data_IF_014388089530
#
_entry.id   IF_014388089530
#
_cell.length_a   1.000
_cell.length_b   1.000
_cell.length_c   1.000
_cell.angle_alpha   90.00
_cell.angle_beta   90.00
_cell.angle_gamma   90.00
#
_symmetry.space_group_name_H-M   'P 1'
#
loop_
_entity.id
_entity.type
_entity.pdbx_description
1 polymer ?
#
# COMPACT_ATOMS: atom_id res chain seq x y z
N UNK A 1 56.60 46.67 -25.43
CA UNK A 1 57.49 45.85 -25.18
C UNK A 1 56.35 45.26 -23.76
N UNK A 2 56.08 44.10 -23.75
CA UNK A 2 55.93 43.31 -22.52
C UNK A 2 54.71 43.47 -21.83
N UNK A 3 53.47 43.09 -21.12
CA UNK A 3 53.21 41.27 -21.38
C UNK A 3 51.89 41.61 -20.46
N UNK A 4 50.99 40.68 -21.13
CA UNK A 4 50.27 39.37 -21.04
C UNK A 4 49.84 39.30 -19.10
N UNK A 5 48.90 39.35 -18.91
CA UNK A 5 48.30 37.97 -18.05
C UNK A 5 46.37 38.10 -17.92
N UNK A 6 46.26 36.71 -18.14
CA UNK A 6 45.07 36.37 -18.01
C UNK A 6 45.04 36.00 -16.82
N UNK A 7 43.17 35.89 -16.44
CA UNK A 7 42.80 35.10 -14.88
C UNK A 7 41.50 34.71 -15.13
N UNK A 8 41.16 33.81 -15.69
CA UNK A 8 40.02 32.91 -16.06
C UNK A 8 38.97 32.73 -14.39
N UNK A 9 38.34 33.38 -14.40
CA UNK A 9 37.08 33.16 -13.42
C UNK A 9 36.21 31.71 -14.39
N UNK A 10 36.78 30.59 -13.11
CA UNK A 10 36.31 29.34 -13.17
C UNK A 10 34.52 29.56 -12.68
N UNK A 11 33.44 29.22 -13.27
CA UNK A 11 32.14 29.01 -12.68
C UNK A 11 31.97 27.70 -11.89
N UNK A 12 31.36 28.14 -10.88
CA UNK A 12 31.10 26.81 -9.89
C UNK A 12 29.33 26.65 -10.19
N UNK A 13 29.23 25.49 -11.06
CA UNK A 13 28.16 25.32 -11.10
C UNK A 13 27.76 23.81 -9.99
N UNK A 14 26.92 24.29 -9.24
CA UNK A 14 26.26 23.19 -8.35
C UNK A 14 25.13 22.30 -9.03
N UNK A 15 25.87 21.40 -9.66
CA UNK A 15 24.63 20.16 -10.10
C UNK A 15 23.87 19.71 -8.55
N UNK A 16 23.15 19.75 -8.18
CA UNK A 16 22.09 19.15 -7.47
C UNK A 16 21.88 17.64 -8.15
N UNK A 17 22.03 16.77 -7.32
CA UNK A 17 22.41 15.75 -7.64
C UNK A 17 21.00 14.83 -7.19
N UNK A 18 19.94 14.80 -7.90
CA UNK A 18 18.69 14.84 -7.81
C UNK A 18 18.85 12.88 -7.72
N UNK A 19 18.14 12.20 -6.67
CA UNK A 19 17.98 10.72 -6.67
C UNK A 19 17.14 10.20 -7.45
N UNK A 20 18.16 9.79 -8.25
CA UNK A 20 17.38 8.80 -9.35
C UNK A 20 17.02 7.27 -8.59
N UNK A 21 15.43 7.71 -7.99
CA UNK A 21 14.47 6.69 -7.72
C UNK A 21 14.07 6.01 -8.99
N UNK A 22 15.10 4.74 -8.62
CA UNK A 22 14.95 3.68 -9.89
C UNK A 22 12.99 3.47 -10.14
N UNK A 23 12.71 3.12 -11.41
CA UNK A 23 12.02 3.37 -12.06
C UNK A 23 11.26 1.79 -12.07
N UNK A 24 10.89 1.71 -11.03
CA UNK A 24 10.29 -0.50 -11.08
C UNK A 24 9.02 -0.19 -11.64
N UNK A 25 8.99 -1.32 -12.89
CA UNK A 25 7.58 -1.17 -13.44
C UNK A 25 6.61 -1.47 -12.97
N UNK A 26 5.53 -1.13 -12.53
CA UNK A 26 4.65 -1.64 -11.79
C UNK A 26 3.48 -1.85 -12.54
N UNK A 27 3.93 -3.46 -12.83
CA UNK A 27 2.65 -4.62 -13.58
C UNK A 27 1.77 -4.78 -12.43
N UNK A 28 0.25 -4.43 -12.24
CA UNK A 28 -0.70 -5.25 -11.75
C UNK A 28 -0.40 -6.63 -11.25
N UNK A 29 -0.62 -6.78 -10.12
CA UNK A 29 -0.98 -8.32 -9.45
C UNK A 29 -2.41 -8.85 -9.55
N UNK A 30 -2.68 -9.65 -9.85
CA UNK A 30 -3.97 -10.49 -9.58
C UNK A 30 -4.30 -10.03 -8.50
N UNK A 31 -5.45 -9.72 -8.56
CA UNK A 31 -6.44 -9.80 -7.43
C UNK A 31 -6.07 -10.73 -6.25
N UNK A 32 -6.09 -10.34 -5.07
CA UNK A 32 -6.07 -11.54 -3.65
C UNK A 32 -7.00 -12.47 -3.32
N UNK A 33 -6.61 -13.46 -3.78
CA UNK A 33 -7.61 -14.47 -3.64
C UNK A 33 -8.68 -15.39 -2.79
N UNK A 34 -9.00 -14.30 -1.86
CA UNK A 34 -9.78 -14.63 -0.88
C UNK A 34 -11.16 -14.71 -1.22
N UNK A 35 -11.26 -16.02 -1.49
CA UNK A 35 -12.62 -16.75 -1.50
C UNK A 35 -13.48 -16.20 -2.55
N UNK A 36 -13.14 -15.71 -3.87
CA UNK A 36 -14.33 -15.12 -4.55
C UNK A 36 -15.49 -16.01 -5.25
N UNK A 37 -16.04 -16.07 -4.53
CA UNK A 37 -17.33 -16.98 -5.01
C UNK A 37 -17.48 -17.43 -6.40
N UNK A 38 -17.91 -18.65 -6.73
CA UNK A 38 -17.64 -19.14 -8.27
C UNK A 38 -18.27 -17.60 -9.15
N UNK A 39 -17.86 -17.23 -10.23
CA UNK A 39 -18.61 -16.66 -10.66
C UNK A 39 -19.93 -17.15 -11.10
N UNK A 40 -21.42 -16.00 -10.39
CA UNK A 40 -22.76 -16.17 -10.28
C UNK A 40 -22.86 -16.12 -12.34
N UNK A 41 -23.75 -16.94 -12.37
CA UNK A 41 -23.83 -17.19 -13.87
C UNK A 41 -24.20 -15.94 -14.17
N UNK A 42 -24.03 -15.06 -15.49
CA UNK A 42 -24.63 -13.83 -15.86
C UNK A 42 -25.70 -13.70 -15.76
N UNK A 43 -26.79 -12.65 -15.21
CA UNK A 43 -27.75 -12.77 -15.68
C UNK A 43 -28.39 -12.59 -16.74
N UNK A 44 -29.52 -12.77 -17.27
CA UNK A 44 -29.94 -12.54 -18.79
C UNK A 44 -30.37 -11.10 -18.86
N UNK A 45 -30.77 -10.44 -19.81
CA UNK A 45 -31.20 -9.10 -20.00
C UNK A 45 -32.44 -8.77 -19.24
N UNK A 46 -33.19 -9.84 -19.21
CA UNK A 46 -34.54 -9.56 -18.58
C UNK A 46 -34.26 -9.46 -17.05
N UNK A 47 -33.58 -10.29 -16.55
CA UNK A 47 -33.11 -10.32 -15.01
C UNK A 47 -32.71 -8.81 -14.49
N UNK A 48 -31.70 -8.59 -15.99
CA UNK A 48 -31.20 -6.95 -15.45
C UNK A 48 -32.01 -5.73 -15.99
N UNK A 49 -33.13 -6.10 -16.33
CA UNK A 49 -34.06 -5.47 -16.46
C UNK A 49 -34.89 -5.35 -15.23
N UNK A 50 -35.13 -6.19 -14.71
CA UNK A 50 -36.19 -6.39 -13.66
C UNK A 50 -35.39 -5.84 -12.23
N UNK A 51 -34.16 -5.94 -12.20
CA UNK A 51 -33.07 -5.61 -11.40
C UNK A 51 -33.24 -3.82 -11.69
N UNK A 52 -32.86 -3.45 -12.38
CA UNK A 52 -33.68 -1.73 -13.11
C UNK A 52 -34.41 -1.04 -12.27
N UNK A 53 -35.60 -1.76 -12.76
CA UNK A 53 -37.53 -1.65 -12.26
C UNK A 53 -37.75 -1.41 -10.75
N UNK A 54 -36.42 -2.65 -9.93
CA UNK A 54 -36.66 -2.69 -8.81
C UNK A 54 -35.34 -1.05 -7.95
N UNK A 55 -35.18 -0.72 -9.05
CA UNK A 55 -33.86 0.25 -8.23
C UNK A 55 -34.11 1.43 -8.52
N UNK A 56 -35.25 1.83 -9.63
CA UNK A 56 -35.86 3.02 -10.06
C UNK A 56 -37.41 3.11 -10.04
N UNK A 57 -38.02 4.05 -9.83
CA UNK A 57 -39.03 4.73 -10.35
C UNK A 57 -39.33 4.73 -11.13
N UNK A 58 -40.83 4.27 -12.28
CA UNK A 58 -41.13 4.49 -13.41
C UNK A 58 -41.08 6.01 -13.79
N UNK A 59 -40.04 6.22 -14.66
CA UNK A 59 -39.87 7.79 -15.30
C UNK A 59 -38.90 7.78 -15.93
N UNK A 60 -38.39 8.99 -16.36
CA UNK A 60 -37.13 9.53 -17.38
C UNK A 60 -35.98 8.95 -17.17
N UNK A 61 -35.35 8.56 -15.92
CA UNK A 61 -34.30 8.14 -15.59
C UNK A 61 -34.22 6.47 -15.61
N UNK A 62 -35.51 5.85 -15.60
CA UNK A 62 -35.45 4.24 -15.26
C UNK A 62 -35.41 4.33 -17.61
N UNK A 63 -36.14 4.79 -18.07
CA UNK A 63 -36.56 4.95 -19.36
C UNK A 63 -34.58 5.29 -20.09
N UNK A 64 -34.47 6.16 -19.78
CA UNK A 64 -33.02 6.37 -20.09
C UNK A 64 -31.96 4.92 -19.77
N UNK A 65 -32.19 4.35 -18.71
CA UNK A 65 -31.34 3.21 -18.74
C UNK A 65 -31.85 1.90 -19.16
N UNK A 66 -32.95 1.98 -19.42
CA UNK A 66 -33.52 1.04 -20.10
C UNK A 66 -33.23 1.34 -22.14
N UNK A 67 -33.26 2.40 -22.28
CA UNK A 67 -32.46 2.84 -23.73
C UNK A 67 -30.92 2.16 -23.48
N UNK A 68 -30.32 2.51 -22.38
CA UNK A 68 -28.81 2.23 -22.52
C UNK A 68 -28.28 0.79 -22.80
N UNK A 69 -29.76 0.03 -22.13
CA UNK A 69 -29.42 -1.56 -22.02
C UNK A 69 -29.67 -2.22 -23.19
N UNK A 70 -30.74 -1.37 -23.99
CA UNK A 70 -30.79 -1.94 -25.49
C UNK A 70 -29.54 -1.61 -26.29
N UNK A 71 -29.51 -0.21 -26.09
CA UNK A 71 -28.17 0.16 -27.01
C UNK A 71 -26.47 -0.84 -26.67
N UNK A 72 -26.89 -1.04 -25.59
CA UNK A 72 -25.53 -2.17 -25.54
C UNK A 72 -25.66 -3.51 -25.88
N UNK A 73 -26.92 -4.27 -25.99
CA UNK A 73 -27.07 -4.87 -26.83
C UNK A 73 -27.49 -5.08 -28.54
N UNK A 74 -27.73 -3.74 -29.10
CA UNK A 74 -27.49 -3.46 -30.29
C UNK A 74 -26.15 -3.36 -30.67
N UNK A 75 -25.51 -2.62 -29.73
CA UNK A 75 -23.77 -2.49 -30.57
C UNK A 75 -22.89 -4.18 -30.28
N UNK A 76 -23.45 -4.72 -28.99
CA UNK A 76 -22.80 -6.15 -29.38
C UNK A 76 -23.22 -7.31 -30.30
N UNK A 77 -24.63 -6.67 -30.72
CA UNK A 77 -25.37 -7.78 -32.09
C UNK A 77 -24.40 -7.19 -33.12
N UNK A 78 -24.24 -5.88 -33.19
CA UNK A 78 -23.26 -5.19 -34.23
C UNK A 78 -21.79 -5.36 -34.54
N UNK A 79 -21.45 -6.37 -33.78
CA UNK A 79 -19.79 -6.42 -33.68
C UNK A 79 -18.95 -5.14 -32.91
N UNK A 80 -19.80 -4.26 -32.25
CA UNK A 80 -18.96 -2.87 -31.51
C UNK A 80 -18.80 -3.01 -30.12
N UNK A 81 -17.81 -4.04 -30.23
CA UNK A 81 -17.63 -4.22 -28.70
C UNK A 81 -17.00 -3.12 -27.91
N UNK A 82 -16.32 -2.31 -28.47
CA UNK A 82 -15.60 -1.43 -27.34
C UNK A 82 -16.61 -0.31 -27.24
N UNK A 83 -17.69 0.06 -28.25
CA UNK A 83 -18.62 0.75 -27.86
C UNK A 83 -19.46 0.06 -27.12
N UNK A 84 -19.51 -0.98 -26.88
CA UNK A 84 -20.82 -1.51 -25.82
C UNK A 84 -20.09 -1.17 -24.39
N UNK A 85 -18.80 -1.73 -23.91
CA UNK A 85 -17.87 -1.79 -23.21
C UNK A 85 -17.96 -0.09 -22.65
N UNK A 86 -18.05 0.71 -23.18
CA UNK A 86 -17.50 2.17 -23.15
C UNK A 86 -18.90 2.83 -22.42
N UNK A 87 -20.06 2.60 -23.20
CA UNK A 87 -21.74 2.56 -22.43
C UNK A 87 -21.88 1.96 -21.05
N UNK A 88 -21.12 0.93 -20.88
CA UNK A 88 -21.50 0.06 -19.57
C UNK A 88 -20.49 0.79 -18.55
N UNK A 89 -19.91 1.08 -18.62
CA UNK A 89 -18.78 2.04 -17.97
C UNK A 89 -19.26 3.71 -17.21
N UNK A 90 -19.87 4.20 -19.11
CA UNK A 90 -20.93 5.34 -18.21
C UNK A 90 -21.92 5.33 -17.74
N UNK A 91 -22.67 4.14 -17.72
CA UNK A 91 -24.19 3.63 -17.46
C UNK A 91 -23.66 2.92 -16.05
N UNK A 92 -22.41 2.68 -15.63
CA UNK A 92 -22.43 2.07 -14.40
C UNK A 92 -21.77 3.24 -13.43
N UNK A 93 -21.11 4.25 -13.98
CA UNK A 93 -20.67 5.74 -13.30
C UNK A 93 -21.92 6.34 -12.50
N UNK A 94 -22.80 6.19 -13.84
CA UNK A 94 -23.94 7.27 -13.60
C UNK A 94 -25.42 6.33 -12.39
N UNK A 95 -24.93 5.27 -12.14
CA UNK A 95 -26.06 3.86 -11.30
C UNK A 95 -25.52 4.19 -9.88
N UNK A 96 -23.83 3.80 -9.82
CA UNK A 96 -23.19 4.19 -8.18
C UNK A 96 -23.33 5.28 -8.12
N UNK A 97 -23.09 6.87 -8.74
CA UNK A 97 -23.45 8.37 -7.93
C UNK A 97 -25.05 8.25 -7.75
N UNK A 98 -25.59 7.66 -8.71
CA UNK A 98 -27.50 7.82 -8.11
C UNK A 98 -27.58 6.51 -6.86
N UNK A 99 -26.79 5.54 -6.52
CA UNK A 99 -26.38 5.23 -5.05
C UNK A 99 -26.66 5.90 -4.03
N UNK A 100 -24.71 6.55 -4.30
CA UNK A 100 -24.47 7.61 -3.08
C UNK A 100 -25.73 8.41 -3.09
N UNK A 101 -26.26 9.23 -3.74
CA UNK A 101 -27.43 10.19 -4.00
C UNK A 101 -28.03 9.85 -3.06
N UNK A 102 -28.72 8.66 -2.66
CA UNK A 102 -29.62 8.07 -1.85
C UNK A 102 -30.91 8.00 -2.86
N UNK A 103 -31.09 8.37 -3.96
CA UNK A 103 -32.17 8.30 -5.08
C UNK A 103 -32.40 7.07 -5.10
N UNK A 104 -31.93 5.81 -5.39
CA UNK A 104 -32.61 4.77 -5.35
C UNK A 104 -33.83 4.07 -4.80
N UNK A 105 -34.75 3.69 -5.16
CA UNK A 105 -35.67 2.72 -4.34
C UNK A 105 -34.98 1.99 -3.40
N UNK A 106 -34.68 2.47 -1.88
CA UNK A 106 -34.77 1.55 -0.61
C UNK A 106 -33.16 2.36 -0.46
N UNK A 107 -32.60 3.31 -1.07
CA UNK A 107 -31.59 4.27 -0.57
C UNK A 107 -30.35 3.89 -0.66
N UNK A 108 -29.38 3.71 0.36
CA UNK A 108 -28.26 3.20 0.45
C UNK A 108 -28.50 1.68 1.11
N UNK A 109 -29.72 1.06 1.64
CA UNK A 109 -29.71 -0.38 2.35
C UNK A 109 -28.84 -1.39 1.62
N UNK A 110 -28.91 -2.24 2.54
CA UNK A 110 -27.95 -3.34 2.08
C UNK A 110 -28.55 -4.14 1.11
N UNK A 111 -29.99 -4.36 1.08
CA UNK A 111 -31.08 -4.82 -0.21
C UNK A 111 -30.53 -3.65 -1.38
N UNK A 112 -30.61 -2.49 -1.56
CA UNK A 112 -30.44 -1.53 -2.26
C UNK A 112 -28.95 -1.96 -3.15
N UNK A 113 -27.95 -2.12 -1.77
CA UNK A 113 -26.62 -2.73 -2.33
C UNK A 113 -26.17 -3.76 -2.73
N UNK A 114 -27.24 -4.93 -2.79
CA UNK A 114 -26.91 -5.81 -3.46
C UNK A 114 -27.87 -6.04 -5.08
N UNK A 115 -29.03 -5.20 -5.59
CA UNK A 115 -29.77 -5.06 -6.40
C UNK A 115 -28.94 -4.39 -7.31
N UNK A 116 -27.92 -3.22 -6.79
CA UNK A 116 -27.31 -2.47 -7.75
C UNK A 116 -26.10 -3.19 -8.37
N UNK A 117 -25.21 -4.13 -7.29
CA UNK A 117 -24.32 -4.76 -7.64
C UNK A 117 -25.06 -5.79 -8.99
N UNK A 118 -25.99 -6.44 -8.29
CA UNK A 118 -26.63 -7.06 -9.37
C UNK A 118 -26.44 -6.60 -10.86
N UNK A 119 -27.35 -5.42 -10.94
CA UNK A 119 -27.49 -4.60 -12.31
C UNK A 119 -25.96 -4.61 -13.01
N UNK A 120 -25.04 -3.67 -11.92
CA UNK A 120 -23.68 -3.43 -12.47
C UNK A 120 -23.50 -4.71 -13.17
N UNK A 121 -22.98 -6.17 -12.15
CA UNK A 121 -22.39 -7.08 -12.75
C UNK A 121 -23.65 -8.00 -14.10
N UNK A 122 -24.66 -7.33 -14.32
CA UNK A 122 -25.48 -7.72 -15.75
C UNK A 122 -25.04 -6.92 -16.61
N UNK A 123 -24.70 -5.38 -16.78
CA UNK A 123 -24.43 -4.58 -17.63
C UNK A 123 -22.57 -5.51 -18.10
N UNK A 124 -21.92 -5.36 -17.21
CA UNK A 124 -20.59 -6.02 -17.47
C UNK A 124 -20.87 -7.47 -18.50
N UNK A 125 -21.51 -8.35 -18.23
CA UNK A 125 -22.06 -9.53 -18.98
C UNK A 125 -22.47 -9.39 -20.19
N UNK A 126 -23.63 -8.08 -20.15
CA UNK A 126 -24.24 -8.19 -21.43
C UNK A 126 -23.13 -7.52 -22.17
N UNK A 127 -21.76 -6.52 -22.28
CA UNK A 127 -21.17 -5.96 -22.83
C UNK A 127 -19.66 -7.46 -23.25
N UNK A 128 -19.88 -8.64 -22.63
CA UNK A 128 -18.68 -9.52 -22.81
C UNK A 128 -17.74 -8.98 -21.93
N UNK A 129 -17.24 -8.74 -20.76
CA UNK A 129 -17.11 -8.03 -19.57
C UNK A 129 -17.29 -8.65 -18.55
N UNK A 130 -15.88 -9.54 -17.59
CA UNK A 130 -15.76 -10.22 -16.26
C UNK A 130 -16.93 -9.25 -15.35
N UNK A 131 -17.87 -9.87 -14.46
CA UNK A 131 -18.54 -8.83 -14.08
C UNK A 131 -17.77 -8.73 -12.04
N UNK A 132 -17.50 -7.42 -12.38
CA UNK A 132 -16.58 -6.31 -11.66
C UNK A 132 -17.28 -6.78 -9.63
N UNK A 133 -18.14 -7.36 -9.22
CA UNK A 133 -18.33 -7.49 -8.55
C UNK A 133 -17.79 -6.25 -7.09
N UNK A 134 -18.94 -5.23 -7.55
CA UNK A 134 -18.63 -4.08 -6.68
C UNK A 134 -19.25 -4.65 -5.44
N UNK A 135 -18.68 -3.62 -4.24
CA UNK A 135 -18.81 -3.51 -3.12
C UNK A 135 -19.49 -2.17 -2.84
N UNK A 136 -20.59 -2.14 -2.07
CA UNK A 136 -21.00 -0.76 -1.77
C UNK A 136 -21.40 -0.81 -0.19
N UNK A 137 -20.48 -1.44 0.71
CA UNK A 137 -20.78 -1.88 1.78
C UNK A 137 -20.09 -0.60 2.48
N UNK A 138 -20.63 0.65 3.54
CA UNK A 138 -19.67 1.36 4.52
C UNK A 138 -18.54 1.69 4.26
N UNK A 139 -17.60 0.85 4.29
CA UNK A 139 -16.41 0.42 4.03
C UNK A 139 -15.90 0.25 2.59
N UNK A 140 -16.36 0.43 1.56
CA UNK A 140 -16.36 -0.04 0.22
C UNK A 140 -16.23 1.69 -0.10
N UNK A 141 -16.20 1.39 -1.25
CA UNK A 141 -16.35 2.56 -2.52
C UNK A 141 -16.02 2.09 -3.99
N UNK A 142 -16.69 3.30 -4.89
CA UNK A 142 -16.54 2.62 -6.43
C UNK A 142 -16.60 3.83 -7.38
N UNK A 143 -15.90 4.03 -8.06
CA UNK A 143 -16.18 5.15 -8.97
C UNK A 143 -15.77 4.90 -10.52
N UNK A 144 -16.26 5.39 -11.56
CA UNK A 144 -15.38 5.53 -12.80
C UNK A 144 -14.92 6.75 -13.27
N UNK A 145 -13.64 6.59 -13.62
CA UNK A 145 -12.51 7.56 -13.70
C UNK A 145 -12.34 7.50 -15.59
N UNK A 146 -11.91 8.60 -16.12
CA UNK A 146 -11.64 8.15 -17.35
C UNK A 146 -10.66 9.68 -18.12
N UNK A 147 -10.03 10.20 -19.21
CA UNK A 147 -9.50 10.76 -20.00
C UNK A 147 -9.67 11.96 -19.80
N UNK A 148 -11.04 12.11 -19.54
CA UNK A 148 -11.56 13.41 -19.69
C UNK A 148 -12.36 13.95 -18.21
N UNK A 149 -11.92 12.86 -17.19
CA UNK A 149 -12.30 13.18 -15.81
C UNK A 149 -11.37 14.53 -14.94
N UNK A 150 -11.68 14.67 -14.24
CA UNK A 150 -11.29 16.39 -13.78
C UNK A 150 -10.18 15.39 -12.36
N UNK A 151 -9.47 15.92 -11.49
CA UNK A 151 -9.13 15.20 -10.31
C UNK A 151 -10.55 14.51 -9.41
N UNK A 152 -10.65 13.22 -9.23
CA UNK A 152 -11.76 12.72 -9.07
C UNK A 152 -10.87 12.08 -7.89
N UNK A 153 -11.67 12.21 -6.62
CA UNK A 153 -11.23 11.68 -4.83
C UNK A 153 -12.50 10.94 -4.52
N UNK A 154 -12.06 9.22 -4.92
CA UNK A 154 -12.84 8.35 -4.30
C UNK A 154 -12.79 7.76 -2.95
N UNK A 155 -13.51 8.22 -2.01
CA UNK A 155 -13.47 7.55 -0.52
C UNK A 155 -14.30 7.18 0.06
N UNK A 156 -14.07 5.83 0.62
CA UNK A 156 -14.79 4.94 1.50
C UNK A 156 -16.37 6.02 2.57
N UNK A 157 -17.24 5.73 2.32
CA UNK A 157 -18.07 6.26 3.32
C UNK A 157 -17.75 6.71 4.56
N UNK A 158 -16.75 5.66 5.00
CA UNK A 158 -16.21 5.80 6.78
C UNK A 158 -14.85 6.42 6.74
N UNK A 159 -14.43 6.48 5.40
CA UNK A 159 -13.40 7.80 4.97
C UNK A 159 -11.89 6.99 5.94
N UNK A 160 -12.05 5.75 6.06
CA UNK A 160 -10.76 4.95 6.42
C UNK A 160 -9.96 4.84 5.02
N UNK A 161 -10.69 4.66 3.73
CA UNK A 161 -9.50 4.40 2.54
C UNK A 161 -9.92 5.38 1.37
N UNK A 162 -9.22 5.54 0.61
CA UNK A 162 -9.72 6.44 -0.64
C UNK A 162 -8.21 6.51 -1.80
N UNK A 163 -8.53 6.54 -2.77
CA UNK A 163 -7.68 7.27 -3.74
C UNK A 163 -7.88 8.74 -4.69
N UNK A 164 -7.37 9.21 -4.25
CA UNK A 164 -7.42 10.43 -5.38
C UNK A 164 -7.04 10.16 -6.71
N UNK A 165 -7.63 10.43 -7.60
CA UNK A 165 -6.94 9.77 -9.10
C UNK A 165 -6.73 11.64 -9.97
N UNK A 166 -5.77 12.07 -10.33
CA UNK A 166 -5.06 13.26 -10.89
C UNK A 166 -6.35 13.57 -12.37
N UNK A 167 -6.59 14.37 -12.49
CA UNK A 167 -7.39 14.73 -14.00
C UNK A 167 -6.58 14.07 -15.26
N UNK A 168 -7.36 13.66 -16.16
CA UNK A 168 -6.63 12.85 -17.27
C UNK A 168 -5.31 11.57 -16.66
N UNK A 169 -5.32 11.05 -15.54
CA UNK A 169 -4.35 10.40 -15.67
C UNK A 169 -4.82 8.92 -15.45
N UNK A 170 -6.15 8.29 -15.76
CA UNK A 170 -6.82 7.20 -16.60
C UNK A 170 -7.04 7.32 -18.01
N UNK A 171 -5.99 6.58 -18.71
CA UNK A 171 -5.69 6.53 -19.88
C UNK A 171 -7.23 6.05 -20.65
N UNK A 172 -7.69 5.24 -19.79
CA UNK A 172 -8.99 4.89 -20.73
C UNK A 172 -9.99 5.05 -19.48
N UNK A 173 -11.55 4.96 -20.10
CA UNK A 173 -12.55 4.65 -18.94
C UNK A 173 -12.20 3.52 -17.82
N UNK A 174 -11.80 3.41 -17.01
CA UNK A 174 -11.53 2.76 -15.52
C UNK A 174 -12.71 2.76 -14.63
N UNK A 175 -12.77 1.48 -14.05
CA UNK A 175 -14.08 1.20 -12.92
C UNK A 175 -12.77 1.44 -11.95
N UNK A 176 -12.85 1.84 -10.86
CA UNK A 176 -11.88 1.96 -9.64
C UNK A 176 -13.01 0.72 -8.62
N UNK A 177 -12.58 0.61 -7.53
CA UNK A 177 -13.36 -0.25 -6.48
C UNK A 177 -12.06 0.12 -5.10
N UNK A 178 -12.36 -0.13 -4.18
CA UNK A 178 -12.08 -0.07 -2.64
C UNK A 178 -12.87 -1.03 -1.78
N UNK A 179 -12.27 -1.96 -1.43
CA UNK A 179 -12.68 -2.89 -0.26
C UNK A 179 -12.26 -3.01 0.96
N UNK A 180 -12.47 -3.03 1.88
CA UNK A 180 -11.91 -3.56 3.24
C UNK A 180 -11.49 -5.34 3.06
N UNK A 181 -10.17 -5.13 3.31
CA UNK A 181 -10.20 -6.96 3.17
C UNK A 181 -9.72 -7.67 4.61
N UNK A 182 -10.11 -8.48 5.10
CA UNK A 182 -9.97 -9.20 6.31
C UNK A 182 -8.86 -9.12 6.95
N UNK A 183 -8.51 -9.08 8.00
CA UNK A 183 -7.17 -8.54 8.68
C UNK A 183 -5.93 -9.88 8.76
N UNK A 184 -6.34 -10.81 8.97
CA UNK A 184 -6.00 -12.26 8.45
C UNK A 184 -6.43 -13.07 7.16
N UNK A 185 -5.04 -13.82 6.71
CA UNK A 185 -3.68 -13.69 6.61
C UNK A 185 -3.87 -12.31 5.83
N UNK A 186 -2.32 -11.49 6.48
CA UNK A 186 -1.88 -9.96 5.92
C UNK A 186 -1.64 -10.07 4.59
N UNK A 187 -2.00 -9.31 3.69
CA UNK A 187 -2.51 -9.53 2.21
C UNK A 187 -0.66 -8.75 1.72
N UNK A 188 0.14 -8.30 2.64
CA UNK A 188 1.27 -7.96 1.86
C UNK A 188 2.20 -8.60 1.61
N UNK A 189 3.17 -8.93 0.76
CA UNK A 189 3.89 -9.73 0.37
C UNK A 189 5.34 -9.47 0.74
N UNK A 190 5.54 -9.07 2.10
CA UNK A 190 6.61 -8.98 2.78
C UNK A 190 7.21 -9.38 4.21
N UNK A 191 8.30 -9.43 4.65
CA UNK A 191 8.36 -10.01 5.67
C UNK A 191 8.89 -8.29 7.00
N UNK A 192 8.79 -7.87 6.43
CA UNK A 192 8.32 -6.49 7.70
C UNK A 192 6.88 -7.02 8.39
N UNK A 193 6.58 -5.93 9.54
CA UNK A 193 5.47 -5.71 10.45
C UNK A 193 4.51 -5.30 9.16
N UNK A 194 3.35 -5.83 9.26
CA UNK A 194 1.84 -5.52 8.39
C UNK A 194 1.26 -4.83 9.93
N UNK A 195 0.31 -4.05 10.00
CA UNK A 195 -0.41 -3.65 10.35
C UNK A 195 -2.48 -3.75 9.55
N UNK A 196 -2.85 -4.03 10.95
CA UNK A 196 -4.41 -4.30 10.38
C UNK A 196 -5.00 -2.84 9.63
N UNK A 197 -6.46 -3.55 9.05
CA UNK A 197 -6.95 -2.31 8.24
C UNK A 197 -6.17 -2.11 6.50
N UNK A 198 -6.21 -3.69 6.01
CA UNK A 198 -5.71 -3.34 4.64
C UNK A 198 -7.20 -3.15 3.05
N UNK A 199 -6.60 -2.55 2.55
CA UNK A 199 -7.51 -2.06 1.64
C UNK A 199 -7.13 -2.98 0.42
N UNK A 200 -8.44 -3.99 -0.78
CA UNK A 200 -8.21 -3.78 -1.79
C UNK A 200 -8.49 -2.80 -2.88
N UNK A 201 -7.50 -1.92 -3.40
CA UNK A 201 -7.84 -1.24 -4.39
C UNK A 201 -7.60 -2.47 -5.88
N UNK A 202 -8.63 -1.93 -6.72
CA UNK A 202 -9.28 -2.85 -8.31
C UNK A 202 -9.48 -1.70 -9.49
N UNK A 203 -8.67 -1.93 -10.39
CA UNK A 203 -8.93 -0.99 -11.80
C UNK A 203 -9.53 -2.01 -12.49
N UNK A 204 -10.65 -1.87 -13.25
CA UNK A 204 -11.69 -2.34 -14.36
C UNK A 204 -11.41 -1.64 -15.27
N UNK A 205 -11.30 -1.83 -16.62
CA UNK A 205 -10.17 -3.19 -17.11
C UNK A 205 -8.67 -3.01 -15.97
N UNK A 206 -8.12 -3.94 -16.42
CA UNK A 206 -6.79 -4.28 -15.34
C UNK A 206 -5.60 -2.95 -16.60
N UNK A 207 -5.81 -1.68 -15.87
CA UNK A 207 -4.85 -0.43 -15.97
C UNK A 207 -3.64 -0.02 -15.41
N UNK A 208 -2.33 0.56 -15.41
CA UNK A 208 -1.62 0.87 -15.30
C UNK A 208 -0.89 2.56 -15.45
N UNK A 209 -1.54 3.07 -14.72
CA UNK A 209 -1.16 4.34 -14.64
C UNK A 209 -0.46 5.28 -14.88
N UNK A 210 -0.39 5.99 -15.78
CA UNK A 210 0.83 6.70 -16.43
C UNK A 210 1.68 7.99 -15.85
N UNK A 211 0.69 8.31 -14.80
CA UNK A 211 0.82 9.69 -13.71
C UNK A 211 0.69 9.02 -12.44
N UNK A 212 1.44 9.11 -11.64
CA UNK A 212 1.31 8.80 -9.68
C UNK A 212 -0.22 9.31 -9.26
N UNK A 213 -0.73 8.19 -8.10
CA UNK A 213 -1.98 8.39 -7.99
C UNK A 213 -1.74 8.48 -6.77
N UNK A 214 -2.13 9.24 -5.50
CA UNK A 214 -2.43 8.91 -4.20
C UNK A 214 -3.60 8.10 -3.46
N UNK A 215 -3.17 7.15 -2.85
CA UNK A 215 -3.54 6.23 -2.51
C UNK A 215 -3.78 6.40 -0.96
N UNK A 216 -4.35 5.98 0.21
CA UNK A 216 -4.67 6.87 1.35
C UNK A 216 -5.07 5.33 2.26
N UNK A 217 -4.89 4.83 3.51
CA UNK A 217 -5.39 3.97 4.01
C UNK A 217 -5.42 4.37 5.51
N UNK A 218 -6.13 3.95 6.19
CA UNK A 218 -6.12 4.76 8.06
C UNK A 218 -5.67 2.92 8.25
N UNK A 219 -5.01 3.31 9.44
CA UNK A 219 -4.15 2.33 10.43
C UNK A 219 -5.16 2.41 11.67
N UNK A 220 -5.35 1.05 12.26
CA UNK A 220 -6.35 0.58 13.43
C UNK A 220 -4.98 0.80 14.32
N UNK A 221 -5.70 1.08 15.26
CA UNK A 221 -4.82 1.22 16.78
C UNK A 221 -3.93 0.76 17.62
N UNK A 222 -4.05 -0.23 16.68
CA UNK A 222 -2.84 -1.44 17.52
C UNK A 222 -1.86 -1.76 16.70
N UNK A 223 -0.62 -0.78 16.91
CA UNK A 223 1.25 -1.11 16.34
C UNK A 223 1.90 -0.54 17.67
N UNK A 224 2.88 -0.81 17.59
CA UNK A 224 4.17 -0.92 18.51
C UNK A 224 5.44 -0.64 18.09
N UNK A 225 6.20 0.14 17.92
CA UNK A 225 5.72 1.30 19.09
C UNK A 225 4.87 2.45 18.49
N UNK A 226 4.12 3.10 18.89
CA UNK A 226 3.07 4.24 18.83
C UNK A 226 3.42 5.32 17.81
N UNK A 227 4.15 5.09 17.07
CA UNK A 227 4.39 5.92 16.24
C UNK A 227 4.62 5.88 14.66
N UNK A 228 3.19 6.67 14.76
CA UNK A 228 2.94 6.36 13.01
C UNK A 228 3.54 7.55 11.87
N UNK A 229 4.44 8.23 12.50
CA UNK A 229 5.44 9.00 11.40
C UNK A 229 6.74 7.88 11.18
N UNK A 230 6.49 6.58 11.55
CA UNK A 230 7.66 5.31 10.96
C UNK A 230 6.61 4.36 9.99
N UNK A 231 5.54 4.81 10.28
CA UNK A 231 4.79 3.65 9.13
C UNK A 231 4.32 4.31 7.46
N UNK A 232 4.69 3.78 6.83
CA UNK A 232 4.44 3.43 5.06
C UNK A 232 2.89 2.33 4.67
N UNK A 233 2.72 3.39 3.78
CA UNK A 233 1.62 2.52 3.38
C UNK A 233 2.90 1.49 2.01
N UNK A 234 2.22 0.34 1.79
CA UNK A 234 2.88 -0.43 1.04
C UNK A 234 2.12 -1.19 0.37
N UNK A 235 1.87 -1.48 -0.97
CA UNK A 235 2.05 -2.26 -1.82
C UNK A 235 2.34 -3.57 -2.79
N UNK A 236 1.46 -4.63 -3.01
CA UNK A 236 2.14 -5.66 -3.54
C UNK A 236 2.43 -4.61 -5.51
N UNK A 237 3.38 -5.58 -6.07
CA UNK A 237 3.96 -5.30 -7.29
C UNK A 237 4.76 -6.78 -7.67
N UNK A 238 4.17 -6.80 -8.54
CA UNK A 238 4.63 -8.31 -9.14
C UNK A 238 5.13 -9.97 -7.61
N UNK A 239 5.67 -10.13 -6.89
CA UNK A 239 6.05 -11.39 -6.12
C UNK A 239 6.38 -10.54 -4.64
N UNK A 240 6.68 -8.69 -5.00
CA UNK A 240 6.95 -8.39 -3.53
C UNK A 240 6.15 -7.23 -3.14
N UNK A 241 6.17 -6.76 -1.96
CA UNK A 241 5.49 -5.46 -1.31
C UNK A 241 6.41 -4.19 -1.75
N UNK A 242 6.06 -3.29 -2.54
CA UNK A 242 6.76 -1.94 -2.32
C UNK A 242 6.23 -0.86 -1.54
N UNK A 243 7.56 -0.51 -1.06
CA UNK A 243 6.96 0.86 0.43
C UNK A 243 6.90 1.90 -0.65
N UNK A 244 5.49 2.74 -0.26
CA UNK A 244 5.23 4.04 -1.33
C UNK A 244 6.14 5.37 -0.84
N UNK A 245 6.54 6.22 -1.69
CA UNK A 245 6.65 7.77 -1.05
C UNK A 245 5.44 8.43 -0.01
N UNK A 246 5.93 8.83 1.37
CA UNK A 246 4.71 9.32 2.08
C UNK A 246 4.22 10.37 1.16
N UNK A 247 2.85 10.16 1.21
CA UNK A 247 1.91 11.57 0.70
C UNK A 247 0.86 12.28 1.41
N UNK A 248 0.55 13.30 1.21
CA UNK A 248 -0.75 13.84 2.18
C UNK A 248 -2.18 12.99 1.80
N UNK A 249 -2.71 12.77 2.37
CA UNK A 249 -4.39 12.16 2.22
C UNK A 249 -5.10 12.55 3.02
N UNK A 250 -5.59 14.59 2.55
CA UNK A 250 -6.64 14.75 3.30
C UNK A 250 -7.93 14.30 3.43
N UNK A 251 -8.59 13.79 2.32
CA UNK A 251 -9.52 12.77 2.51
C UNK A 251 -10.13 11.81 3.22
N UNK A 252 -8.78 11.26 4.35
CA UNK A 252 -9.54 10.57 5.28
C UNK A 252 -9.22 10.92 6.29
N UNK A 253 -10.35 9.95 7.10
CA UNK A 253 -10.98 10.63 8.65
C UNK A 253 -10.41 9.54 9.77
N UNK A 254 -9.26 9.09 10.14
CA UNK A 254 -9.57 7.83 11.02
C UNK A 254 -9.68 7.93 12.14
N UNK A 255 -10.19 9.05 12.90
CA UNK A 255 -10.88 9.30 13.92
C UNK A 255 -11.50 8.37 14.81
N UNK A 256 -12.50 7.67 14.06
CA UNK A 256 -13.52 6.73 14.37
C UNK A 256 -12.94 5.09 14.20
N UNK A 257 -11.60 4.52 13.29
CA UNK A 257 -10.93 3.66 13.34
C UNK A 257 -10.18 3.35 14.72
N UNK A 258 -9.63 4.59 14.90
CA UNK A 258 -8.69 4.67 16.01
C UNK A 258 -9.57 4.69 17.40
N UNK A 259 -10.85 5.24 17.65
CA UNK A 259 -11.84 4.50 18.41
C UNK A 259 -12.30 3.20 19.21
N UNK A 260 -12.07 2.40 17.83
CA UNK A 260 -12.58 1.21 17.29
C UNK A 260 -11.88 0.11 17.90
N UNK A 261 -10.75 0.12 19.07
CA UNK A 261 -9.77 -0.87 19.70
C UNK A 261 -11.02 -1.45 20.23
N UNK A 262 -10.50 -2.93 20.54
CA UNK A 262 -11.67 -4.36 20.98
C UNK A 262 -11.86 -3.59 22.44
N UNK A 263 -13.26 -3.70 22.55
CA UNK A 263 -13.78 -4.02 23.76
C UNK A 263 -12.63 -4.59 25.07
N UNK A 264 -12.61 -3.51 25.62
CA UNK A 264 -12.95 -3.73 27.05
C UNK A 264 -13.89 -3.99 28.05
N UNK A 265 -14.53 -5.43 28.13
CA UNK A 265 -16.25 -5.09 28.63
C UNK A 265 -16.10 -4.08 29.89
N UNK A 266 -16.60 -2.98 29.94
CA UNK A 266 -17.12 -2.58 30.90
C UNK A 266 -17.85 -0.81 30.89
N UNK A 267 -19.01 -0.98 31.43
CA UNK A 267 -20.35 0.01 31.41
C UNK A 267 -20.13 1.29 31.30
N UNK A 268 -19.11 1.86 31.24
CA UNK A 268 -18.32 3.34 30.84
C UNK A 268 -18.39 3.69 29.24
N UNK A 269 -18.36 2.63 28.52
CA UNK A 269 -18.07 2.26 26.99
C UNK A 269 -19.65 3.11 26.39
N UNK A 270 -20.34 3.72 27.31
CA UNK A 270 -21.87 3.65 26.10
C UNK A 270 -22.45 5.43 27.22
N UNK A 271 -21.08 6.32 27.69
CA UNK A 271 -21.80 7.48 27.88
C UNK A 271 -20.64 8.23 26.82
N UNK A 272 -19.95 7.72 26.01
CA UNK A 272 -19.07 8.65 25.32
C UNK A 272 -19.42 8.80 23.93
N UNK A 273 -20.55 8.19 23.54
CA UNK A 273 -21.34 8.15 22.57
C UNK A 273 -22.07 9.60 22.17
N UNK A 274 -23.01 10.02 23.44
CA UNK A 274 -23.52 10.96 23.36
C UNK A 274 -23.56 12.44 23.93
N UNK A 275 -21.82 12.71 23.89
CA UNK A 275 -21.09 13.69 24.29
C UNK A 275 -20.71 15.02 22.98
N UNK A 276 -20.10 13.62 22.07
CA UNK A 276 -19.71 14.45 20.83
C UNK A 276 -20.04 15.13 19.87
N UNK A 277 -21.87 14.82 19.67
CA UNK A 277 -22.71 15.35 18.80
C UNK A 277 -22.97 16.98 19.69
N UNK A 278 -22.58 17.38 20.76
CA UNK A 278 -23.06 18.32 21.47
C UNK A 278 -21.57 19.51 20.93
N UNK A 279 -20.49 19.03 21.01
CA UNK A 279 -19.52 20.07 21.06
C UNK A 279 -19.11 20.88 19.58
N UNK A 280 -19.51 20.17 18.38
CA UNK A 280 -19.56 20.47 17.40
C UNK A 280 -20.52 21.82 17.44
N UNK A 281 -21.36 22.12 17.81
CA UNK A 281 -22.16 23.13 17.83
C UNK A 281 -22.07 24.95 18.11
N UNK A 282 -20.67 25.06 19.06
CA UNK A 282 -20.41 25.84 19.65
C UNK A 282 -18.49 26.48 19.24
N UNK A 283 -18.13 25.55 19.10
CA UNK A 283 -16.58 25.91 18.54
C UNK A 283 -16.14 25.84 17.41
N UNK A 284 -15.86 27.21 16.62
CA UNK A 284 -15.04 27.18 15.81
C UNK A 284 -13.72 26.00 15.55
N UNK A 285 -14.57 24.89 14.45
CA UNK A 285 -13.10 24.04 14.16
C UNK A 285 -11.60 24.88 14.39
N UNK A 286 -10.37 24.54 14.93
CA UNK A 286 -9.47 24.72 14.66
C UNK A 286 -8.77 23.91 13.51
N UNK A 287 -8.26 25.21 12.71
CA UNK A 287 -7.18 24.65 11.87
C UNK A 287 -6.47 23.62 12.03
N UNK A 288 -6.70 22.43 11.80
CA UNK A 288 -5.49 21.95 12.40
C UNK A 288 -4.63 21.41 10.99
N UNK A 289 -3.47 22.37 11.14
CA UNK A 289 -2.39 21.76 10.39
C UNK A 289 -2.13 19.93 10.32
N UNK A 290 -2.75 19.58 9.32
CA UNK A 290 -2.70 18.06 9.70
C UNK A 290 -0.92 18.11 9.61
N UNK A 291 -0.30 17.63 10.78
CA UNK A 291 1.09 17.12 10.64
C UNK A 291 0.41 15.95 10.54
N UNK A 292 1.84 15.44 9.41
CA UNK A 292 1.86 13.82 8.61
C UNK A 292 1.96 12.78 9.79
N UNK A 293 1.39 13.13 11.07
CA UNK A 293 2.39 12.45 12.09
C UNK A 293 1.06 11.74 13.05
N UNK A 294 -0.08 11.71 12.84
CA UNK A 294 -0.88 11.11 13.84
C UNK A 294 -2.08 10.61 13.30
N UNK A 295 -2.61 10.90 11.80
CA UNK A 295 -3.78 10.08 11.18
C UNK A 295 -3.51 9.92 9.68
N UNK A 296 -3.78 8.83 9.46
CA UNK A 296 -3.82 8.73 8.05
C UNK A 296 -2.39 8.94 6.87
N UNK A 297 -2.08 7.43 6.68
CA UNK A 297 -1.10 7.53 6.21
C UNK A 297 -1.18 7.38 4.69
N UNK A 298 -0.38 7.94 3.54
CA UNK A 298 -0.76 7.56 2.35
C UNK A 298 0.09 7.64 1.59
N UNK A 299 0.49 6.74 0.23
CA UNK A 299 1.31 6.37 -0.87
C UNK A 299 1.15 7.15 -2.13
N UNK A 300 2.34 7.11 -2.91
CA UNK A 300 2.18 7.31 -4.56
C UNK A 300 2.48 6.10 -4.69
N UNK A 301 1.12 5.78 -6.17
CA UNK A 301 1.51 4.73 -6.80
C UNK A 301 1.16 4.65 -8.36
N UNK A 302 1.53 3.56 -9.26
CA UNK A 302 0.68 3.67 -10.31
C UNK A 302 -0.09 2.65 -10.65
N UNK A 303 -0.12 1.93 -10.02
CA UNK A 303 -0.73 0.16 -10.03
C UNK A 303 -1.76 0.09 -8.54
N UNK A 304 -2.75 -0.78 -9.11
CA UNK A 304 -3.30 -1.20 -7.65
C UNK A 304 -3.01 -2.33 -7.39
N UNK A 305 -3.41 -3.23 -6.26
CA UNK A 305 -3.11 -3.86 -5.58
C UNK A 305 -3.50 -4.12 -4.09
N UNK A 306 -3.67 -4.82 -2.68
CA UNK A 306 -3.82 -4.59 -1.52
C UNK A 306 -2.81 -3.57 -1.48
N UNK A 307 -3.61 -2.56 -0.62
CA UNK A 307 -2.71 -1.57 0.46
C UNK A 307 -2.80 -1.64 1.55
N UNK A 308 -1.74 -1.41 2.32
CA UNK A 308 -1.39 -1.38 4.27
C UNK A 308 -0.21 -0.67 5.00
N UNK A 309 -0.91 -0.65 5.74
CA UNK A 309 0.66 -0.40 6.47
C UNK A 309 1.81 -1.04 6.85
N UNK A 310 3.09 -0.74 6.95
CA UNK A 310 4.25 -1.79 7.45
C UNK A 310 5.32 -0.59 8.30
N UNK A 311 5.80 -1.03 8.83
CA UNK A 311 7.03 -0.74 9.56
C UNK A 311 8.46 -0.65 8.79
N UNK A 312 8.71 0.39 8.48
CA UNK A 312 10.47 0.31 7.32
C UNK A 312 11.17 -0.20 8.33
N UNK A 313 11.58 -0.07 9.38
CA UNK A 313 12.42 -0.40 10.62
C UNK A 313 12.87 -1.87 10.63
N UNK A 314 14.25 -1.71 10.56
CA UNK A 314 14.66 -3.26 11.52
C UNK A 314 15.53 -3.29 11.94
N UNK A 315 16.19 -4.14 13.09
CA UNK A 315 17.15 -3.81 14.33
C UNK A 315 17.85 -4.75 13.80
N UNK A 316 18.62 -4.59 14.25
CA UNK A 316 20.22 -5.28 14.07
C UNK A 316 20.58 -6.32 15.18
N UNK A 317 20.98 -7.16 15.57
CA UNK A 317 21.26 -7.35 17.23
C UNK A 317 22.36 -8.17 16.97
N UNK A 318 23.12 -8.60 17.76
CA UNK A 318 24.39 -9.41 17.40
C UNK A 318 24.21 -11.12 18.48
N UNK A 319 24.19 -12.23 17.88
CA UNK A 319 23.96 -13.24 18.03
C UNK A 319 25.26 -14.10 18.71
N UNK A 320 26.50 -13.48 19.13
CA UNK A 320 27.77 -14.28 19.29
C UNK A 320 28.37 -13.49 19.95
N UNK A 321 29.22 -14.17 21.05
CA UNK A 321 29.89 -13.29 22.06
C UNK A 321 30.52 -12.29 21.18
N UNK A 322 30.62 -10.92 21.97
CA UNK A 322 30.92 -9.53 21.31
C UNK A 322 32.56 -9.85 21.46
N UNK A 323 33.01 -10.78 22.37
CA UNK A 323 34.52 -10.62 22.48
C UNK A 323 35.21 -12.16 22.00
N UNK A 324 35.82 -12.16 21.03
CA UNK A 324 36.09 -13.52 20.58
C UNK A 324 37.87 -13.79 21.55
N UNK A 325 37.66 -15.18 22.26
CA UNK A 325 39.27 -15.17 22.24
C UNK A 325 39.84 -16.38 21.62
N UNK A 326 40.95 -16.06 21.32
CA UNK A 326 41.87 -16.97 20.49
C UNK A 326 43.61 -16.29 20.68
N UNK A 327 44.51 -17.37 20.16
CA UNK A 327 45.81 -17.05 20.34
C UNK A 327 45.87 -16.69 19.15
N UNK A 328 47.09 -15.35 18.75
CA UNK A 328 47.83 -14.68 17.71
C UNK A 328 47.75 -15.94 16.72
N UNK A 329 47.29 -15.74 15.36
CA UNK A 329 47.18 -16.77 13.98
C UNK A 329 46.17 -17.79 13.95
N UNK A 330 45.08 -18.03 15.33
CA UNK A 330 44.53 -18.98 15.30
C UNK A 330 43.30 -19.08 14.50
N UNK A 331 42.48 -20.10 14.25
CA UNK A 331 41.33 -19.88 13.74
C UNK A 331 39.97 -19.92 14.82
N UNK A 332 39.64 -18.77 14.54
CA UNK A 332 38.32 -18.86 15.39
C UNK A 332 37.08 -19.66 15.08
N UNK A 333 36.89 -20.74 15.97
CA UNK A 333 35.62 -22.04 16.05
C UNK A 333 34.57 -21.53 15.61
N UNK A 334 33.38 -22.22 14.64
CA UNK A 334 32.48 -21.85 14.10
C UNK A 334 31.71 -21.73 14.86
N UNK A 335 31.51 -22.18 16.62
CA UNK A 335 30.51 -21.44 17.22
C UNK A 335 30.58 -20.21 18.11
N UNK A 336 31.61 -19.41 17.81
CA UNK A 336 32.37 -18.65 18.10
C UNK A 336 32.37 -17.22 16.93
N UNK A 337 31.92 -17.98 15.79
CA UNK A 337 32.27 -16.49 14.40
C UNK A 337 31.08 -15.63 14.75
N UNK A 338 31.06 -14.33 14.51
CA UNK A 338 30.36 -13.25 14.75
C UNK A 338 29.48 -13.67 13.86
N UNK A 339 28.10 -13.52 14.46
CA UNK A 339 26.69 -13.74 13.84
C UNK A 339 25.59 -12.58 14.28
N UNK A 340 24.95 -12.41 13.30
CA UNK A 340 23.92 -11.29 13.84
C UNK A 340 22.24 -11.69 13.36
N UNK A 341 21.60 -11.35 13.63
CA UNK A 341 20.03 -11.36 13.83
C UNK A 341 19.64 -9.90 13.30
N UNK A 342 18.63 -9.86 12.23
CA UNK A 342 18.14 -8.72 11.09
C UNK A 342 16.41 -9.52 11.55
N UNK A 343 16.23 -8.48 12.78
CA UNK A 343 14.49 -8.77 12.91
C UNK A 343 13.60 -6.71 12.37
N UNK A 344 12.38 -7.49 12.75
CA UNK A 344 11.48 -6.14 12.85
C UNK A 344 11.30 -5.78 14.13
N UNK A 345 10.51 -4.50 14.43
CA UNK A 345 10.10 -4.43 15.56
C UNK A 345 9.65 -5.38 16.63
N UNK A 346 8.84 -6.21 16.51
CA UNK A 346 7.54 -7.30 15.87
C UNK A 346 8.67 -8.81 16.63
N UNK A 347 9.72 -8.75 16.45
CA UNK A 347 10.81 -9.85 16.15
C UNK A 347 10.49 -10.71 15.21
N UNK A 348 9.93 -10.06 14.01
CA UNK A 348 9.29 -11.17 12.63
C UNK A 348 11.22 -11.33 12.43
N UNK A 349 11.70 -12.46 11.59
CA UNK A 349 13.05 -12.25 10.70
C UNK A 349 13.19 -11.64 9.67
N UNK A 350 14.05 -10.80 9.04
CA UNK A 350 14.34 -10.28 7.63
C UNK A 350 15.31 -10.90 7.22
N UNK A 351 14.40 -11.72 5.71
CA UNK A 351 14.94 -12.19 5.18
C UNK A 351 15.92 -12.01 3.74
N UNK A 352 17.27 -11.88 3.31
CA UNK A 352 17.55 -11.32 1.77
C UNK A 352 18.06 -10.18 2.36
N UNK A 353 18.43 -9.34 3.31
CA UNK A 353 19.27 -8.44 3.75
C UNK A 353 20.45 -8.80 3.67
N UNK A 354 21.71 -7.79 2.90
CA UNK A 354 22.80 -8.18 2.43
C UNK A 354 23.69 -7.85 4.20
N UNK A 355 24.28 -8.63 4.45
CA UNK A 355 25.09 -8.16 5.54
C UNK A 355 26.94 -8.68 5.47
N UNK A 356 27.65 -7.19 5.58
CA UNK A 356 28.65 -6.76 5.17
C UNK A 356 29.93 -7.12 6.37
N UNK A 357 30.39 -7.82 6.16
CA UNK A 357 31.79 -7.89 7.61
C UNK A 357 33.27 -7.45 6.74
N UNK A 358 33.45 -6.22 7.75
CA UNK A 358 34.71 -5.88 7.43
C UNK A 358 35.70 -5.77 8.45
N UNK A 359 36.80 -6.06 8.21
CA UNK A 359 38.15 -6.09 9.37
C UNK A 359 38.95 -4.86 9.84
N UNK A 360 38.76 -4.24 10.70
CA UNK A 360 39.65 -3.13 10.75
C UNK A 360 40.80 -2.78 10.24
N UNK A 361 41.20 -1.12 9.63
CA UNK A 361 42.28 -1.23 8.79
C UNK A 361 43.32 -1.22 9.55
N UNK A 362 44.74 -1.93 9.31
CA UNK A 362 45.86 -2.29 9.53
C UNK A 362 45.96 -4.36 10.26
N UNK A 363 44.57 -4.71 10.39
CA UNK A 363 44.80 -5.46 10.84
C UNK A 363 45.48 -7.08 9.71
N UNK A 364 46.37 -7.99 10.61
CA UNK A 364 46.39 -9.02 9.76
C UNK A 364 45.94 -10.31 9.83
N UNK A 365 44.64 -10.10 10.40
CA UNK A 365 43.65 -11.15 10.12
C UNK A 365 42.65 -11.17 8.85
N UNK A 366 42.41 -12.69 9.29
CA UNK A 366 42.30 -13.15 7.26
C UNK A 366 40.51 -13.31 7.85
N UNK A 367 39.25 -13.23 6.58
CA UNK A 367 38.13 -13.38 6.99
C UNK A 367 37.33 -14.08 5.68
N UNK A 368 36.73 -15.32 5.78
CA UNK A 368 36.01 -15.42 4.70
C UNK A 368 34.43 -15.26 4.64
N UNK A 369 33.64 -14.87 3.76
CA UNK A 369 32.37 -14.80 3.62
C UNK A 369 32.04 -13.23 3.77
N UNK A 370 33.02 -12.31 3.30
CA UNK A 370 32.70 -10.79 3.69
C UNK A 370 31.26 -10.27 3.54
N UNK A 371 30.58 -10.81 2.54
CA UNK A 371 29.18 -10.62 2.08
C UNK A 371 28.34 -11.75 2.33
N UNK A 372 27.23 -11.70 3.43
CA UNK A 372 26.10 -13.06 3.92
C UNK A 372 25.00 -12.21 3.64
N UNK A 373 24.00 -12.66 3.11
CA UNK A 373 22.58 -12.82 3.13
C UNK A 373 21.84 -13.24 4.15
N UNK A 374 21.05 -12.72 5.17
CA UNK A 374 20.51 -13.23 5.79
C UNK A 374 19.41 -14.34 5.34
N UNK A 375 19.26 -15.33 6.08
CA UNK A 375 18.63 -16.57 5.62
C UNK A 375 17.22 -16.36 6.21
N UNK A 376 16.09 -17.26 6.25
CA UNK A 376 14.88 -17.21 6.45
C UNK A 376 14.30 -17.03 7.98
N UNK A 377 15.56 -17.37 8.75
CA UNK A 377 15.44 -17.25 10.15
C UNK A 377 16.16 -15.37 10.65
N UNK A 378 16.30 -14.96 9.34
CA UNK A 378 16.58 -13.29 9.64
C UNK A 378 18.70 -13.37 10.15
N UNK A 379 19.27 -14.46 9.99
CA UNK A 379 20.78 -14.80 10.48
C UNK A 379 21.53 -14.65 9.12
N UNK A 380 22.63 -13.86 9.29
CA UNK A 380 24.10 -13.81 8.62
C UNK A 380 25.01 -14.33 9.47
N UNK A 381 25.96 -14.69 9.06
CA UNK A 381 27.36 -15.67 10.18
C UNK A 381 28.09 -15.59 9.07
N UNK A 382 29.44 -14.82 9.64
CA UNK A 382 30.89 -14.74 8.74
C UNK A 382 31.36 -16.41 8.21
N UNK A 383 31.76 -16.45 7.46
CA UNK A 383 32.44 -18.03 7.39
C UNK A 383 32.74 -18.37 7.61
N UNK A 384 34.19 -17.36 7.96
CA UNK A 384 35.67 -17.72 8.75
C UNK A 384 35.97 -16.41 9.38
N UNK A 385 36.85 -16.82 10.15
CA UNK A 385 37.82 -15.82 10.67
C UNK A 385 39.19 -16.45 11.52
N UNK A 386 40.47 -15.94 10.69
CA UNK A 386 41.54 -16.62 11.35
C UNK A 386 42.44 -15.24 12.08
N UNK A 387 42.47 -15.11 12.93
CA UNK A 387 43.24 -13.98 14.35
C UNK A 387 44.31 -13.54 13.73
N UNK A 388 44.98 -12.24 13.52
CA UNK A 388 46.05 -11.93 13.31
C UNK A 388 47.39 -12.54 14.25
N UNK A 389 48.37 -12.06 13.57
CA UNK A 389 49.91 -12.66 14.18
C UNK A 389 50.71 -11.72 14.77
N UNK A 390 50.69 -10.60 14.51
CA UNK A 390 51.10 -9.45 15.89
C UNK A 390 50.65 -9.41 16.97
N UNK A 391 49.69 -10.27 17.29
CA UNK A 391 48.69 -9.12 19.01
C UNK A 391 48.36 -8.07 18.94
N UNK A 392 47.98 -7.43 18.21
CA UNK A 392 46.69 -6.37 18.03
C UNK A 392 45.63 -6.79 18.10
N UNK A 393 44.61 -6.18 18.33
CA UNK A 393 43.57 -6.57 18.69
C UNK A 393 42.74 -6.75 17.29
N UNK A 394 42.05 -7.59 16.57
CA UNK A 394 41.39 -7.96 15.54
C UNK A 394 39.63 -7.43 15.97
N UNK A 395 39.12 -6.33 14.87
CA UNK A 395 37.80 -6.01 15.17
C UNK A 395 36.97 -5.89 13.75
N UNK A 396 35.85 -7.02 13.73
CA UNK A 396 35.14 -7.36 12.40
C UNK A 396 33.76 -6.26 13.02
N UNK A 397 33.88 -5.35 12.39
CA UNK A 397 32.82 -4.28 11.99
C UNK A 397 31.72 -4.77 10.96
N UNK A 398 30.58 -4.56 11.45
CA UNK A 398 29.04 -5.03 10.77
C UNK A 398 28.33 -4.01 9.61
N UNK A 399 28.18 -4.00 8.53
CA UNK A 399 27.12 -3.08 7.95
C UNK A 399 26.27 -4.15 7.68
N UNK A 400 24.92 -3.74 7.57
CA UNK A 400 23.74 -4.21 6.89
C UNK A 400 23.67 -3.05 5.48
N UNK A 401 23.35 -3.30 4.80
CA UNK A 401 22.58 -3.07 3.76
C UNK A 401 21.14 -2.97 3.54
N UNK A 402 20.25 -2.12 4.38
CA UNK A 402 18.70 -1.95 4.49
C UNK A 402 18.10 -2.77 2.85
N UNK A 403 16.72 -3.22 3.04
CA UNK A 403 16.05 -3.57 1.96
C UNK A 403 15.57 -2.07 1.50
N UNK A 404 15.16 -1.96 -0.07
CA UNK A 404 14.65 -0.99 -0.63
C UNK A 404 13.47 -0.34 0.57
N UNK A 405 14.18 1.18 0.61
CA UNK A 405 13.15 1.77 1.82
C UNK A 405 12.98 1.75 3.33
N UNK A 406 13.58 0.84 3.58
CA UNK A 406 13.71 0.20 4.49
C UNK A 406 15.17 1.19 5.64
N UNK A 407 14.98 0.94 6.89
CA UNK A 407 16.15 1.42 8.00
C UNK A 407 16.36 0.39 8.75
N UNK A 408 17.68 0.41 9.04
CA UNK A 408 19.00 -0.39 10.07
C UNK A 408 18.72 0.44 11.58
N UNK A 409 18.24 0.04 12.36
CA UNK A 409 18.73 0.76 13.65
C UNK A 409 19.67 -0.60 14.38
N UNK A 410 20.56 0.38 14.62
CA UNK A 410 22.09 -0.76 15.39
C UNK A 410 23.15 -1.40 14.62
N UNK A 411 23.12 -0.32 13.03
CA UNK A 411 23.92 -0.54 12.44
C UNK A 411 25.33 -0.11 12.79
N UNK A 412 26.12 -0.62 12.06
CA UNK A 412 27.58 -0.41 12.19
C UNK A 412 28.34 -1.39 14.29
N UNK A 413 27.69 -2.40 14.09
CA UNK A 413 28.14 -3.03 15.09
C UNK A 413 29.06 -4.28 14.96
N UNK A 414 29.63 -4.36 15.97
CA UNK A 414 31.17 -5.02 16.13
C UNK A 414 31.45 -6.27 16.81
N UNK A 415 32.79 -7.04 16.35
CA UNK A 415 32.88 -8.05 17.53
C UNK A 415 34.79 -8.00 17.48
N UNK A 416 35.06 -8.25 18.96
CA UNK A 416 36.60 -7.78 19.02
C UNK A 416 36.75 -8.94 19.70
N UNK A 417 38.46 -9.79 18.95
CA UNK A 417 39.71 -10.60 19.27
C UNK A 417 40.55 -9.35 20.60
N UNK A 418 40.97 -9.63 21.54
CA UNK A 418 41.69 -8.74 21.87
C UNK A 418 43.20 -9.34 22.10
#
# INVERSE_FOLDING_TARGET
>A
MRRLLAAASASLVVLAACSDSATQTESPIVPHAFDVAPPAPCPTIDQTRALLKELYAAGPRQAQLITALNTIRTRMAAGNQPGAQELVLLTTRSVIADFYAGVLIGGQGATTQAKTRGFINGLFCLAGLAQPNVSLDPDATAGVVGPTSPTTTLVTPTQFAGVQVPAGAAPKLTLIKVRRLPDAPTPLLTPLDQYQAFYEFEAFPPTTFPTDLTVGVCQADIFSPTDYARLRVAHNVGSQAVILPLVAAPFLDCTTLIGAAPFYPGLKGYASRGVHWMTNMVLPAPAYAMALGSCCIAGSTKSFSPFGAVDPLTVLTLDAPTTIPGAPGSSVPVNLLPRVFLKTPLGRPVPGATVTFTLNPGSDATIGGTSMATTSNGIAELGSWKLGTDGIPDTVYINVTPLANTTVQDNGQYYVAP
#
